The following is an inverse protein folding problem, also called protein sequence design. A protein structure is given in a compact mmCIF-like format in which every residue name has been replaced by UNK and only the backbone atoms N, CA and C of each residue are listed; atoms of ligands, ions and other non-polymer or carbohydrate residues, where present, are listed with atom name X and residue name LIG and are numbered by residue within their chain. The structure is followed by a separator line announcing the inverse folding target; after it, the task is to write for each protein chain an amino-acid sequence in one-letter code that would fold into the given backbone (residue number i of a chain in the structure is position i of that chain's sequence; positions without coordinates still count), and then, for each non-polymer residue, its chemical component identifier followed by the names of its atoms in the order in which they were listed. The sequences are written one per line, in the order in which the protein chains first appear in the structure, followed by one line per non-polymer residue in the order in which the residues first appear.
data_IF_069738343632
#
_entry.id   IF_069738343632
#
_cell.length_a   1.000
_cell.length_b   1.000
_cell.length_c   1.000
_cell.angle_alpha   90.00
_cell.angle_beta   90.00
_cell.angle_gamma   90.00
#
_symmetry.space_group_name_H-M   'P 1'
#
loop_
_entity.id
_entity.type
_entity.pdbx_description
1 polymer ?
#
# COMPACT_ATOMS: atom_id res chain seq x y z
N UNK A 1 -11.01 -31.53 93.39
CA UNK A 1 -9.89 -31.30 94.09
C UNK A 1 -9.36 -30.33 94.25
N UNK A 2 -9.60 -29.31 94.72
CA UNK A 2 -8.37 -28.37 95.55
C UNK A 2 -7.29 -27.95 94.88
N UNK A 3 -7.11 -26.79 94.51
CA UNK A 3 -6.58 -25.87 95.53
C UNK A 3 -6.39 -24.41 94.86
N UNK A 4 -6.30 -23.31 94.90
CA UNK A 4 -6.35 -22.08 95.60
C UNK A 4 -5.26 -21.34 95.15
N UNK A 5 -5.57 -19.89 94.30
CA UNK A 5 -5.07 -18.67 94.94
C UNK A 5 -3.45 -18.30 95.56
N UNK A 6 -3.29 -17.34 94.64
CA UNK A 6 -3.08 -16.25 95.60
C UNK A 6 -2.52 -15.06 94.83
N UNK A 7 -2.88 -13.75 95.20
CA UNK A 7 -2.59 -12.41 94.90
C UNK A 7 -1.15 -11.71 95.19
N UNK A 8 -0.61 -10.77 94.59
CA UNK A 8 0.65 -9.67 95.37
C UNK A 8 0.42 -9.15 93.99
N UNK A 9 0.23 -8.15 93.08
CA UNK A 9 0.36 -6.83 94.04
C UNK A 9 1.65 -5.55 93.76
N UNK A 10 1.00 -4.43 92.67
CA UNK A 10 2.31 -3.39 93.07
C UNK A 10 3.60 -3.24 92.35
N UNK A 11 3.75 -2.66 91.28
CA UNK A 11 3.73 -1.18 91.26
C UNK A 11 3.79 -0.38 89.87
N UNK A 12 3.32 0.70 89.23
CA UNK A 12 3.63 1.76 88.38
C UNK A 12 5.04 2.39 88.69
N UNK A 13 5.62 3.67 87.76
CA UNK A 13 5.42 3.82 86.47
C UNK A 13 6.91 3.86 86.78
N UNK A 14 7.36 4.39 85.05
CA UNK A 14 8.53 5.29 84.17
C UNK A 14 7.95 5.53 82.92
N UNK A 15 7.78 6.64 82.95
CA UNK A 15 7.02 7.30 81.42
C UNK A 15 8.75 7.14 80.92
N UNK A 16 8.40 6.95 79.29
CA UNK A 16 9.50 7.41 78.29
C UNK A 16 8.84 6.99 76.76
N UNK A 17 8.64 8.31 76.50
CA UNK A 17 8.02 8.85 75.21
C UNK A 17 9.39 8.09 74.30
N UNK A 18 8.65 7.18 73.23
CA UNK A 18 9.25 6.81 72.50
C UNK A 18 8.29 7.41 70.65
N UNK A 19 9.51 8.87 70.10
CA UNK A 19 8.68 8.57 68.80
C UNK A 19 8.61 7.88 67.94
N UNK A 20 7.18 7.77 67.07
CA UNK A 20 7.22 7.08 65.84
C UNK A 20 7.40 7.94 64.83
N UNK A 21 8.47 7.68 64.35
CA UNK A 21 8.49 8.22 63.02
C UNK A 21 8.31 7.69 62.02
N UNK A 22 7.06 7.94 61.36
CA UNK A 22 6.27 7.28 60.38
C UNK A 22 7.19 7.60 58.58
N UNK A 23 7.61 7.07 59.08
CA UNK A 23 8.32 6.61 57.13
C UNK A 23 7.67 6.50 56.44
N UNK A 24 6.93 7.49 55.64
CA UNK A 24 6.00 7.43 54.52
C UNK A 24 7.07 6.73 53.29
N UNK A 25 6.83 5.65 53.04
CA UNK A 25 7.25 5.04 51.71
C UNK A 25 6.02 5.24 50.78
N UNK A 26 6.43 6.94 50.18
CA UNK A 26 6.02 7.43 48.61
C UNK A 26 6.57 6.01 47.40
N UNK A 27 5.61 5.00 47.76
CA UNK A 27 5.43 4.08 46.15
C UNK A 27 5.32 4.88 45.07
N UNK A 28 6.44 6.10 44.73
CA UNK A 28 5.36 5.87 42.95
C UNK A 28 5.76 4.58 42.27
N UNK A 29 4.47 4.24 42.05
CA UNK A 29 3.44 3.42 41.29
C UNK A 29 4.39 4.10 39.91
N UNK A 30 5.07 4.04 38.97
CA UNK A 30 5.71 3.96 37.74
C UNK A 30 4.20 2.98 37.11
N UNK A 31 3.53 3.75 36.93
CA UNK A 31 2.27 3.12 35.93
C UNK A 31 3.13 2.80 34.57
N UNK A 32 3.27 1.59 34.20
CA UNK A 32 3.49 1.01 33.42
C UNK A 32 3.16 1.75 31.81
N UNK A 33 3.61 3.06 31.29
CA UNK A 33 2.35 3.80 30.37
C UNK A 33 2.62 2.77 29.66
N UNK A 34 1.23 2.06 28.99
CA UNK A 34 0.94 1.08 27.76
C UNK A 34 1.53 1.99 26.76
N UNK A 35 2.49 0.89 25.59
CA UNK A 35 3.40 1.69 24.62
C UNK A 35 1.87 1.77 23.73
N UNK A 36 1.87 3.03 23.49
CA UNK A 36 0.93 3.02 22.05
C UNK A 36 1.19 2.70 20.89
N UNK A 37 0.27 2.14 20.79
CA UNK A 37 0.50 0.95 19.15
C UNK A 37 -0.02 1.99 17.69
N UNK A 38 0.25 1.91 17.03
CA UNK A 38 -0.31 2.29 15.62
C UNK A 38 -0.27 1.06 14.80
N UNK A 39 -1.55 0.93 14.40
CA UNK A 39 -2.04 -0.32 12.98
C UNK A 39 -1.74 -0.05 12.12
N UNK A 40 -1.02 -0.08 10.81
CA UNK A 40 -0.83 0.75 9.68
C UNK A 40 -0.91 -0.22 8.79
N UNK A 41 -1.94 -0.77 7.51
CA UNK A 41 -2.04 -1.77 6.99
C UNK A 41 -2.10 -1.27 5.81
N UNK A 42 -1.00 -2.09 4.75
CA UNK A 42 -0.45 -1.32 3.40
C UNK A 42 0.48 -2.61 2.95
N UNK A 43 0.71 -2.77 1.40
CA UNK A 43 0.78 -3.88 0.62
C UNK A 43 2.30 -4.53 1.60
N UNK A 44 2.55 -6.09 0.97
CA UNK A 44 3.56 -6.80 1.83
C UNK A 44 5.32 -6.75 0.54
N UNK A 45 5.57 -7.72 1.04
CA UNK A 45 6.99 -8.03 -0.13
C UNK A 45 7.65 -6.47 0.22
N UNK A 46 8.42 -6.10 -0.34
CA UNK A 46 9.53 -4.96 -0.72
C UNK A 46 9.00 -3.78 0.41
N UNK A 47 8.13 -3.35 -0.39
CA UNK A 47 7.54 -2.34 0.71
C UNK A 47 7.53 -2.51 2.00
N UNK A 48 6.84 -3.84 2.74
CA UNK A 48 6.94 -4.04 3.78
C UNK A 48 8.38 -4.11 4.63
N UNK A 49 9.00 -4.49 3.74
CA UNK A 49 10.64 -4.36 4.03
C UNK A 49 11.13 -3.30 4.17
N UNK A 50 10.99 -2.14 3.16
CA UNK A 50 11.76 -1.04 3.30
C UNK A 50 10.86 -0.26 4.31
N UNK A 51 9.09 -0.32 5.07
CA UNK A 51 8.56 0.39 5.47
C UNK A 51 9.60 0.16 7.61
N UNK A 52 9.38 -1.20 7.20
CA UNK A 52 10.11 -2.17 8.70
C UNK A 52 11.85 -1.24 8.86
N UNK A 53 12.38 -1.64 7.95
CA UNK A 53 13.59 -1.21 7.83
C UNK A 53 13.96 0.19 7.91
N UNK A 54 13.64 0.90 7.54
CA UNK A 54 13.66 2.75 7.29
C UNK A 54 12.77 3.55 7.41
N UNK A 55 11.56 3.55 7.17
CA UNK A 55 10.69 4.15 7.51
C UNK A 55 9.95 5.00 8.65
N UNK A 56 9.54 3.06 9.28
CA UNK A 56 8.75 2.95 10.49
C UNK A 56 9.85 3.63 11.82
N UNK A 57 11.04 2.83 12.09
CA UNK A 57 11.66 3.41 13.15
C UNK A 57 12.28 4.64 13.79
N UNK A 58 12.50 5.50 12.50
CA UNK A 58 12.21 7.17 12.97
C UNK A 58 10.97 7.45 13.40
N UNK A 59 10.14 6.92 13.28
CA UNK A 59 8.41 7.48 12.99
C UNK A 59 8.97 7.26 14.70
N UNK A 60 8.44 5.98 14.86
CA UNK A 60 8.35 5.32 16.28
C UNK A 60 9.60 5.67 17.23
N UNK A 61 10.33 6.03 17.05
CA UNK A 61 11.62 6.71 17.86
C UNK A 61 11.09 8.22 18.41
N UNK A 62 10.47 8.84 17.19
CA UNK A 62 10.15 10.58 17.81
C UNK A 62 8.89 10.62 18.34
N UNK A 63 8.02 9.69 17.79
CA UNK A 63 7.08 9.90 18.87
C UNK A 63 6.44 8.75 20.08
N UNK A 64 7.59 7.98 20.13
CA UNK A 64 7.03 6.99 21.21
C UNK A 64 6.02 6.17 21.14
N UNK A 65 6.26 5.86 20.09
CA UNK A 65 5.02 4.67 19.62
C UNK A 65 5.49 3.37 19.31
N UNK A 66 4.87 2.31 18.70
CA UNK A 66 4.90 0.79 18.44
C UNK A 66 3.94 1.05 17.05
N UNK A 67 4.69 1.09 15.93
CA UNK A 67 3.67 0.11 14.86
C UNK A 67 3.78 -1.10 14.51
N UNK A 68 2.48 -1.44 14.18
CA UNK A 68 2.24 -2.91 13.87
C UNK A 68 2.43 -2.98 12.50
N UNK A 69 2.74 -3.23 11.33
CA UNK A 69 2.50 -3.05 9.98
C UNK A 69 1.90 -4.44 9.69
N UNK A 70 0.49 -3.95 9.33
CA UNK A 70 -0.42 -5.14 8.98
C UNK A 70 -0.28 -5.31 7.08
N UNK A 71 0.41 -6.03 6.75
CA UNK A 71 0.64 -6.79 5.12
C UNK A 71 -0.89 -7.20 4.56
N UNK A 72 -0.92 -6.53 3.39
CA UNK A 72 -1.84 -7.53 2.75
C UNK A 72 -2.05 -6.41 1.40
N UNK A 73 -3.17 -6.98 -0.10
CA UNK A 73 -2.90 -5.92 -0.72
C UNK A 73 -4.23 -5.04 -0.56
N UNK A 74 -4.32 -4.38 -1.84
CA UNK A 74 -5.32 -3.04 -1.28
C UNK A 74 -6.77 -3.88 -1.14
N UNK A 75 -7.20 -5.23 -2.04
CA UNK A 75 -8.61 -5.84 -2.09
C UNK A 75 -8.75 -5.97 -0.68
N UNK A 76 -7.71 -6.58 -0.08
CA UNK A 76 -8.37 -7.49 0.88
C UNK A 76 -8.19 -6.45 2.08
N UNK A 77 -6.74 -5.62 2.33
CA UNK A 77 -7.25 -4.14 3.23
C UNK A 77 -8.66 -3.71 3.45
N UNK A 78 -9.24 -3.54 1.76
CA UNK A 78 -10.80 -3.11 2.04
C UNK A 78 -11.47 -4.14 2.54
N UNK A 79 -11.80 -5.34 2.67
CA UNK A 79 -12.81 -6.18 3.02
C UNK A 79 -12.70 -6.46 4.61
N UNK A 80 -11.04 -6.21 4.92
CA UNK A 80 -10.64 -6.09 6.45
C UNK A 80 -11.60 -5.24 6.90
N UNK A 81 -11.46 -3.80 5.97
CA UNK A 81 -11.89 -2.44 6.90
C UNK A 81 -13.19 -2.46 6.82
N UNK A 82 -14.09 -2.84 6.21
CA UNK A 82 -15.38 -3.54 5.61
C UNK A 82 -15.84 -4.26 7.16
N UNK A 83 -14.92 -5.17 7.22
CA UNK A 83 -15.17 -6.01 8.15
C UNK A 83 -15.31 -5.60 9.54
N UNK A 84 -14.70 -5.07 9.86
CA UNK A 84 -14.20 -3.97 11.14
C UNK A 84 -14.80 -2.67 11.46
N UNK A 85 -15.93 -2.92 10.40
CA UNK A 85 -16.60 -1.24 11.08
C UNK A 85 -17.68 -1.48 12.11
N UNK A 86 -17.21 -0.30 12.71
CA UNK A 86 -17.98 -0.13 14.60
C UNK A 86 -17.12 -0.42 15.66
N UNK A 87 -15.34 -1.27 14.90
CA UNK A 87 -14.32 -1.83 16.29
C UNK A 87 -13.48 -2.10 15.33
N UNK A 88 -13.51 -0.37 14.79
CA UNK A 88 -12.03 -0.23 13.71
C UNK A 88 -10.19 -0.60 14.28
N UNK A 89 -9.29 -1.83 13.98
CA UNK A 89 -8.56 -1.96 14.68
C UNK A 89 -6.95 -0.77 14.25
N UNK A 90 -7.41 -1.07 12.28
CA UNK A 90 -6.70 -0.41 11.96
C UNK A 90 -6.52 1.16 12.23
N UNK A 91 -5.99 1.70 12.00
CA UNK A 91 -5.37 3.12 12.25
C UNK A 91 -5.36 4.29 11.05
N UNK A 92 -4.35 3.62 10.66
CA UNK A 92 -3.90 4.45 8.94
C UNK A 92 -4.22 2.89 7.75
N UNK A 93 -4.52 3.35 6.66
CA UNK A 93 -4.88 2.47 5.23
C UNK A 93 -3.90 2.95 4.11
N UNK A 94 -3.19 2.38 3.66
CA UNK A 94 -2.48 2.51 2.43
C UNK A 94 -2.92 1.91 1.79
N UNK A 95 -3.42 2.08 0.20
CA UNK A 95 -4.21 1.67 -0.54
C UNK A 95 -3.90 2.13 -1.79
N UNK A 96 -3.94 0.80 -2.96
CA UNK A 96 -4.09 1.82 -4.29
C UNK A 96 -5.83 2.61 -4.66
N UNK A 97 -5.73 3.58 -5.29
CA UNK A 97 -6.71 4.46 -5.36
C UNK A 97 -8.12 3.91 -5.52
N UNK A 98 -7.70 2.73 -6.29
CA UNK A 98 -9.43 2.17 -6.93
C UNK A 98 -10.00 1.70 -4.94
N UNK A 99 -9.21 1.07 -4.39
CA UNK A 99 -9.91 0.26 -3.04
C UNK A 99 -9.91 1.40 -2.30
N UNK A 100 -9.30 2.54 -2.56
CA UNK A 100 -9.59 3.76 -1.33
C UNK A 100 -10.44 4.74 -1.85
N UNK A 101 -10.93 5.01 -3.17
CA UNK A 101 -12.47 4.96 -3.41
C UNK A 101 -13.27 4.82 -2.88
N UNK A 102 -13.35 4.06 -2.75
CA UNK A 102 -14.22 2.57 -2.56
C UNK A 102 -14.53 2.91 -0.99
N UNK A 103 -13.05 3.11 -0.18
CA UNK A 103 -13.03 3.20 1.78
C UNK A 103 -13.72 4.57 1.66
N UNK A 104 -13.34 5.70 0.96
CA UNK A 104 -13.77 6.76 0.76
C UNK A 104 -15.56 6.99 1.15
N UNK A 105 -16.27 5.71 -0.30
CA UNK A 105 -17.19 6.42 -0.40
C UNK A 105 -18.23 5.65 0.63
N UNK A 106 -17.43 4.29 1.15
CA UNK A 106 -18.34 3.63 2.79
C UNK A 106 -18.00 4.33 3.65
N UNK A 107 -17.53 5.56 4.14
CA UNK A 107 -17.57 6.54 5.22
C UNK A 107 -16.41 5.98 6.21
N UNK A 108 -15.18 5.11 5.69
CA UNK A 108 -14.07 4.38 6.12
C UNK A 108 -12.92 5.40 6.92
N UNK A 109 -13.26 6.34 6.20
CA UNK A 109 -11.93 7.38 6.17
C UNK A 109 -12.12 8.50 7.22
N UNK A 110 -11.39 9.21 7.70
CA UNK A 110 -11.60 10.64 8.22
C UNK A 110 -11.15 11.97 7.75
N UNK A 111 -11.30 12.92 7.86
CA UNK A 111 -10.96 14.05 7.44
C UNK A 111 -9.36 14.05 7.00
N UNK A 112 -8.60 14.09 6.24
CA UNK A 112 -7.30 14.55 6.18
C UNK A 112 -6.73 16.18 7.25
N UNK A 113 -6.31 16.12 7.95
CA UNK A 113 -5.99 17.16 8.62
C UNK A 113 -4.93 17.85 7.95
N UNK A 114 -5.30 19.62 7.70
CA UNK A 114 -4.66 20.63 6.79
C UNK A 114 -3.28 20.42 7.81
N UNK A 115 -1.98 20.26 7.24
CA UNK A 115 -0.75 20.90 7.65
C UNK A 115 0.22 21.32 6.50
N UNK A 116 1.49 21.89 6.82
CA UNK A 116 2.42 22.58 5.82
C UNK A 116 2.55 21.30 4.89
N UNK A 117 3.38 20.45 4.85
CA UNK A 117 3.48 19.16 3.76
C UNK A 117 2.51 19.79 2.51
N UNK A 118 1.17 19.44 3.17
CA UNK A 118 0.06 19.97 2.16
C UNK A 118 -0.35 20.60 0.96
N UNK A 119 0.87 21.90 1.53
CA UNK A 119 1.10 23.06 0.25
C UNK A 119 1.99 22.79 -0.70
N UNK A 120 2.74 21.34 -0.39
CA UNK A 120 3.93 20.87 -1.31
C UNK A 120 3.44 19.74 -2.39
N UNK A 121 2.31 19.25 -1.52
CA UNK A 121 1.76 17.93 -2.97
C UNK A 121 1.54 18.89 -4.54
N UNK A 122 1.37 17.74 -5.57
CA UNK A 122 0.68 17.61 -6.71
C UNK A 122 -0.82 18.07 -6.31
N UNK A 123 -1.75 18.77 -7.38
CA UNK A 123 -2.99 18.55 -6.98
C UNK A 123 -3.51 17.46 -7.04
N UNK A 124 -2.85 16.31 -7.93
CA UNK A 124 -3.69 15.20 -8.51
C UNK A 124 -3.64 14.07 -7.08
N UNK A 125 -2.29 15.15 -5.99
CA UNK A 125 -2.52 13.68 -4.40
C UNK A 125 -3.51 14.18 -3.38
N UNK A 126 -4.45 15.05 -3.98
CA UNK A 126 -5.50 14.93 -3.24
C UNK A 126 -6.57 14.19 -3.56
N UNK A 127 -6.82 13.38 -3.04
CA UNK A 127 -8.02 12.48 -3.47
C UNK A 127 -9.32 12.91 -3.17
N UNK A 128 -9.78 14.21 -2.95
CA UNK A 128 -10.70 14.84 -1.94
C UNK A 128 -10.19 14.94 -0.37
N UNK A 129 -11.27 15.13 0.52
CA UNK A 129 -11.30 15.64 2.00
C UNK A 129 -10.53 14.56 2.92
N UNK A 130 -10.44 13.09 2.40
CA UNK A 130 -10.63 12.08 2.86
C UNK A 130 -9.28 11.41 2.98
N UNK A 131 -8.53 11.48 1.74
CA UNK A 131 -7.34 10.62 1.54
C UNK A 131 -6.84 11.21 0.65
N UNK A 132 -5.58 11.45 1.21
CA UNK A 132 -4.19 11.94 0.35
C UNK A 132 -3.40 10.53 -0.72
N UNK A 133 -3.01 10.95 -1.19
CA UNK A 133 -1.95 10.37 -2.13
C UNK A 133 -0.26 10.33 -1.58
N UNK A 134 0.37 8.93 -1.33
CA UNK A 134 1.64 9.10 -0.58
C UNK A 134 2.75 8.85 -1.71
N UNK A 135 2.11 8.46 -3.08
CA UNK A 135 3.01 8.33 -3.91
C UNK A 135 2.25 7.61 -5.02
N UNK A 136 3.22 7.63 -6.27
CA UNK A 136 2.42 7.04 -7.42
C UNK A 136 3.30 6.44 -8.06
N UNK A 137 3.05 5.45 -8.93
CA UNK A 137 2.98 4.26 -9.97
C UNK A 137 2.28 4.38 -11.24
N UNK A 138 2.81 3.91 -11.99
CA UNK A 138 2.14 3.55 -13.50
C UNK A 138 2.50 1.99 -13.46
N UNK A 139 1.09 1.93 -14.14
CA UNK A 139 0.71 0.48 -15.14
C UNK A 139 1.30 0.49 -16.59
N UNK A 140 1.92 -0.37 -16.77
CA UNK A 140 2.31 -0.26 -18.23
C UNK A 140 2.65 -1.80 -18.50
N UNK A 141 4.12 -1.91 -19.07
CA UNK A 141 4.37 -3.37 -19.98
C UNK A 141 5.98 -3.19 -19.53
N UNK A 142 5.99 -4.77 -18.46
CA UNK A 142 7.60 -4.96 -18.17
C UNK A 142 7.75 -6.52 -19.02
N UNK A 143 8.86 -6.38 -19.15
CA UNK A 143 9.34 -7.41 -20.11
C UNK A 143 10.73 -8.06 -20.03
N UNK A 144 11.15 -8.85 -20.11
CA UNK A 144 12.68 -9.67 -19.55
C UNK A 144 13.42 -9.49 -21.31
N UNK A 145 14.00 -8.64 -21.54
CA UNK A 145 15.07 -7.94 -22.07
C UNK A 145 15.71 -8.95 -23.22
N UNK A 146 16.43 -9.84 -22.10
CA UNK A 146 16.98 -10.96 -22.78
C UNK A 146 16.49 -11.49 -23.07
N UNK A 147 15.32 -12.14 -22.69
CA UNK A 147 14.35 -13.16 -23.52
C UNK A 147 13.76 -13.08 -24.76
N UNK A 148 13.54 -11.74 -24.89
CA UNK A 148 13.12 -11.27 -26.25
C UNK A 148 13.94 -11.00 -26.73
N UNK A 149 15.14 -10.78 -26.33
CA UNK A 149 16.71 -10.57 -28.35
C UNK A 149 16.85 -11.80 -28.17
N UNK A 150 17.08 -13.27 -27.35
CA UNK A 150 17.12 -14.76 -27.92
C UNK A 150 15.78 -15.09 -28.52
N UNK A 151 14.70 -14.91 -28.53
CA UNK A 151 13.72 -15.19 -29.59
C UNK A 151 13.61 -14.00 -30.85
N UNK A 152 14.47 -13.20 -30.70
CA UNK A 152 14.11 -12.35 -31.93
C UNK A 152 13.72 -11.14 -31.98
N UNK A 153 12.68 -11.68 -30.97
CA UNK A 153 11.28 -10.45 -30.65
C UNK A 153 11.77 -8.62 -30.04
N UNK A 154 11.12 -7.47 -31.24
CA UNK A 154 11.48 -6.05 -30.91
C UNK A 154 10.95 -5.63 -29.40
N UNK A 155 11.84 -4.56 -29.15
CA UNK A 155 11.46 -4.16 -27.65
C UNK A 155 9.75 -4.09 -27.53
N UNK A 156 9.04 -4.58 -27.39
CA UNK A 156 7.65 -3.73 -26.86
C UNK A 156 7.69 -2.04 -26.64
N UNK A 157 6.61 -1.85 -27.53
CA UNK A 157 6.07 -0.06 -27.46
C UNK A 157 4.40 0.01 -27.16
N UNK A 158 3.86 -0.78 -26.56
CA UNK A 158 2.47 -0.87 -27.24
C UNK A 158 2.02 -1.64 -25.59
N UNK A 159 0.67 -1.33 -25.61
CA UNK A 159 -0.09 -2.87 -24.97
C UNK A 159 -0.67 -4.18 -26.03
N UNK A 160 -0.47 -4.13 -27.42
CA UNK A 160 -0.54 -4.63 -28.41
C UNK A 160 0.38 -6.17 -27.81
N UNK A 161 1.30 -6.10 -27.07
CA UNK A 161 2.24 -7.00 -27.06
C UNK A 161 1.48 -8.30 -25.93
N UNK A 162 0.65 -7.68 -25.87
CA UNK A 162 -0.06 -8.95 -24.83
C UNK A 162 -0.75 -10.14 -25.97
N UNK A 163 -1.37 -9.02 -27.15
CA UNK A 163 -2.27 -9.47 -28.00
C UNK A 163 -0.91 -10.40 -29.13
N UNK A 164 0.25 -10.44 -29.25
CA UNK A 164 1.03 -10.80 -29.93
C UNK A 164 1.18 -12.46 -29.81
N UNK A 165 0.44 -13.29 -31.22
CA UNK A 165 0.82 -14.97 -30.39
C UNK A 165 2.42 -15.27 -30.78
N UNK A 166 3.41 -14.55 -30.88
CA UNK A 166 5.07 -14.80 -30.61
C UNK A 166 5.44 -15.10 -28.76
N UNK A 167 4.47 -13.97 -28.08
CA UNK A 167 4.25 -14.65 -26.85
C UNK A 167 3.15 -15.68 -26.13
N UNK A 168 2.60 -16.23 -26.79
CA UNK A 168 2.34 -17.34 -26.68
C UNK A 168 2.51 -18.25 -25.62
N UNK A 169 2.24 -18.73 -24.38
CA UNK A 169 2.30 -19.40 -23.64
C UNK A 169 3.82 -18.88 -22.62
N UNK A 170 3.61 -17.56 -22.66
CA UNK A 170 5.28 -17.09 -22.20
C UNK A 170 4.91 -15.38 -21.65
N UNK A 171 3.25 -15.15 -21.53
CA UNK A 171 2.33 -13.60 -21.40
C UNK A 171 1.89 -14.14 -19.77
N UNK A 172 2.51 -13.34 -18.73
CA UNK A 172 1.78 -13.58 -17.24
C UNK A 172 0.82 -12.25 -17.09
N UNK A 173 -1.08 -12.22 -16.76
CA UNK A 173 -1.03 -11.18 -16.87
C UNK A 173 -2.16 -11.34 -15.01
N UNK A 174 -1.71 -10.31 -14.53
CA UNK A 174 -2.66 -10.15 -13.45
C UNK A 174 -4.46 -10.29 -13.01
N UNK A 175 -5.25 -11.44 -12.77
CA UNK A 175 -6.47 -11.22 -12.78
C UNK A 175 -7.12 -9.72 -12.30
N UNK A 176 -8.45 -9.67 -12.49
CA UNK A 176 -8.79 -8.26 -12.72
C UNK A 176 -8.92 -7.78 -11.36
N UNK A 177 -9.15 -9.07 -10.43
CA UNK A 177 -8.87 -8.51 -8.81
C UNK A 177 -7.89 -7.67 -8.44
N UNK A 178 -6.57 -8.05 -9.46
CA UNK A 178 -5.51 -7.36 -9.64
C UNK A 178 -6.02 -5.61 -10.29
N UNK A 179 -5.29 -5.25 -9.59
CA UNK A 179 -5.31 -2.95 -9.81
C UNK A 179 -4.82 -3.29 -11.36
N UNK A 180 -3.13 -4.21 -11.43
CA UNK A 180 -3.01 -4.02 -13.05
C UNK A 180 -4.07 -4.69 -13.79
N UNK A 181 -4.48 -5.65 -13.50
CA UNK A 181 -5.13 -6.86 -14.95
C UNK A 181 -6.33 -6.01 -15.10
N UNK A 182 -7.44 -5.17 -14.21
CA UNK A 182 -7.78 -4.32 -13.71
C UNK A 182 -8.21 -3.03 -15.46
N UNK A 183 -6.65 -2.37 -14.58
CA UNK A 183 -6.01 -1.48 -15.83
C UNK A 183 -6.10 -1.88 -17.46
N UNK A 184 -5.32 -3.15 -17.47
CA UNK A 184 -5.35 -3.79 -18.47
C UNK A 184 -6.42 -3.87 -19.48
N UNK A 185 -7.86 -4.85 -18.99
CA UNK A 185 -9.12 -4.46 -19.16
C UNK A 185 -9.70 -3.10 -19.81
N UNK A 186 -9.01 -2.16 -18.92
CA UNK A 186 -9.77 -1.10 -19.72
C UNK A 186 -9.36 -0.22 -20.71
N UNK A 187 -7.46 -0.22 -20.43
CA UNK A 187 -6.88 -0.12 -21.75
C UNK A 187 -7.04 -0.77 -23.22
N UNK A 188 -6.94 -2.44 -22.89
CA UNK A 188 -7.95 -2.64 -24.01
C UNK A 188 -9.22 -2.52 -24.69
N UNK A 189 -10.15 -1.98 -23.70
CA UNK A 189 -11.36 -1.63 -23.91
C UNK A 189 -11.37 -0.23 -24.42
N UNK A 190 -10.50 0.79 -24.56
CA UNK A 190 -9.93 2.17 -25.25
C UNK A 190 -9.28 2.02 -26.17
N UNK A 191 -8.10 1.19 -26.27
CA UNK A 191 -7.70 0.99 -27.85
C UNK A 191 -8.48 0.23 -28.80
N UNK A 192 -9.81 -0.11 -28.12
CA UNK A 192 -11.03 -0.88 -28.93
C UNK A 192 -11.72 -0.43 -29.05
N UNK A 193 -11.97 1.00 -28.87
CA UNK A 193 -13.03 1.80 -29.28
C UNK A 193 -14.04 2.27 -27.89
N UNK A 194 -13.88 1.71 -26.50
CA UNK A 194 -14.78 1.70 -25.80
C UNK A 194 -13.72 2.10 -24.50
N UNK A 195 -13.87 1.76 -23.17
CA UNK A 195 -13.65 2.38 -22.21
C UNK A 195 -14.32 2.15 -20.87
N UNK A 196 -14.61 3.15 -19.72
CA UNK A 196 -15.04 2.58 -18.38
C UNK A 196 -16.77 2.64 -18.53
N UNK A 197 -17.14 3.36 -19.55
CA UNK A 197 -18.73 3.22 -20.06
C UNK A 197 -19.37 2.19 -20.45
N UNK A 198 -17.97 2.28 -21.46
CA UNK A 198 -18.42 0.35 -22.66
C UNK A 198 -17.22 -0.43 -22.33
N UNK A 199 -17.35 -1.15 -21.34
CA UNK A 199 -16.10 -2.07 -20.95
C UNK A 199 -15.77 -3.35 -22.26
N UNK A 200 -17.04 -3.51 -23.01
CA UNK A 200 -17.31 -4.93 -23.99
C UNK A 200 -16.38 -4.98 -24.83
N UNK A 201 -15.98 -3.87 -25.43
CA UNK A 201 -14.39 -4.20 -26.88
C UNK A 201 -13.30 -4.67 -25.55
N UNK A 202 -13.38 -4.16 -24.47
CA UNK A 202 -12.29 -4.98 -23.78
C UNK A 202 -11.83 -6.36 -23.80
N UNK A 203 -13.19 -6.47 -22.81
CA UNK A 203 -13.31 -8.48 -22.56
C UNK A 203 -13.37 -8.65 -23.67
N UNK A 204 -13.94 -8.26 -24.82
CA UNK A 204 -13.23 -9.03 -26.40
C UNK A 204 -12.45 -9.14 -26.61
N UNK A 205 -11.55 -8.60 -26.54
CA UNK A 205 -9.75 -8.76 -26.59
C UNK A 205 -9.34 -9.00 -26.09
N UNK A 206 -9.95 -9.13 -24.46
CA UNK A 206 -8.84 -10.13 -23.46
C UNK A 206 -9.09 -11.22 -23.67
N UNK A 207 -10.38 -11.58 -24.27
CA UNK A 207 -11.13 -13.10 -24.11
C UNK A 207 -10.49 -13.78 -25.72
N UNK A 208 -10.09 -12.96 -27.19
CA UNK A 208 -10.04 -13.32 -27.61
C UNK A 208 -8.78 -13.17 -28.29
N UNK A 209 -8.14 -11.84 -28.18
CA UNK A 209 -7.16 -12.00 -28.70
C UNK A 209 -5.38 -12.05 -27.16
N UNK A 210 -6.02 -11.77 -25.92
CA UNK A 210 -4.63 -11.91 -24.61
C UNK A 210 -4.92 -13.22 -24.22
N UNK A 211 -5.95 -13.97 -24.13
CA UNK A 211 -6.02 -14.78 -23.21
C UNK A 211 -5.44 -16.07 -23.60
N UNK A 212 -5.81 -16.45 -25.20
CA UNK A 212 -5.18 -17.80 -25.83
C UNK A 212 -3.43 -17.30 -25.79
N UNK A 213 -2.50 -16.44 -25.56
CA UNK A 213 -1.56 -16.06 -24.80
C UNK A 213 -0.86 -16.65 -23.64
N UNK A 214 -2.02 -16.49 -22.65
CA UNK A 214 -1.76 -16.84 -21.28
C UNK A 214 -1.11 -18.07 -20.65
N UNK A 215 0.20 -17.95 -20.30
CA UNK A 215 0.42 -18.71 -19.03
C UNK A 215 -0.16 -18.71 -18.14
N UNK A 216 -0.33 -17.85 -17.35
CA UNK A 216 -0.83 -17.70 -15.62
C UNK A 216 -1.37 -16.63 -15.43
N UNK A 217 -2.17 -16.67 -15.24
CA UNK A 217 -3.10 -15.23 -14.12
C UNK A 217 -2.57 -15.17 -12.74
N UNK A 218 -0.99 -14.81 -12.79
CA UNK A 218 -0.81 -14.55 -11.18
C UNK A 218 -1.41 -13.51 -10.60
N UNK A 219 -2.00 -14.04 -9.60
CA UNK A 219 -2.93 -13.13 -8.48
C UNK A 219 -2.04 -12.44 -7.58
N UNK A 220 -0.83 -12.51 -7.39
CA UNK A 220 -0.18 -11.62 -6.59
C UNK A 220 1.57 -11.10 -6.92
N UNK A 221 1.86 -9.92 -7.03
CA UNK A 221 3.06 -9.50 -7.45
C UNK A 221 4.56 -10.53 -7.24
N UNK A 222 4.55 -11.27 -6.13
CA UNK A 222 5.63 -12.13 -5.80
C UNK A 222 5.51 -12.98 -7.03
N UNK A 223 4.26 -13.77 -6.79
CA UNK A 223 4.48 -15.33 -7.82
C UNK A 223 4.31 -14.10 -9.55
N UNK A 224 4.01 -13.44 -9.92
CA UNK A 224 4.34 -12.60 -11.16
C UNK A 224 5.88 -12.60 -11.18
N UNK A 225 6.71 -12.17 -10.29
CA UNK A 225 7.83 -11.90 -10.11
C UNK A 225 8.92 -13.17 -10.19
N UNK A 226 8.29 -13.89 -9.38
CA UNK A 226 8.92 -15.48 -9.50
C UNK A 226 8.71 -16.26 -11.39
N UNK A 227 7.45 -15.83 -11.49
CA UNK A 227 7.70 -16.69 -12.81
C UNK A 227 8.36 -15.66 -13.91
N UNK A 228 8.33 -14.15 -13.58
CA UNK A 228 9.55 -13.64 -14.31
C UNK A 228 10.84 -14.42 -14.41
N UNK A 229 11.20 -14.47 -13.18
CA UNK A 229 12.51 -15.05 -12.80
C UNK A 229 12.89 -16.74 -13.06
N UNK A 230 11.70 -17.40 -13.14
CA UNK A 230 12.35 -18.33 -13.90
C UNK A 230 12.39 -18.02 -15.13
N UNK A 231 11.72 -17.46 -16.14
CA UNK A 231 11.70 -17.25 -17.61
C UNK A 231 10.91 -17.97 -17.97
N UNK A 232 9.69 -18.37 -17.48
CA UNK A 232 8.58 -18.77 -17.83
C UNK A 232 7.36 -18.17 -18.67
N UNK A 233 7.61 -16.68 -17.52
CA UNK A 233 6.74 -15.15 -18.48
C UNK A 233 8.03 -14.60 -18.65
N UNK A 234 8.26 -13.90 -19.57
CA UNK A 234 8.49 -13.15 -20.71
C UNK A 234 8.21 -11.66 -20.61
N UNK A 235 7.27 -11.46 -20.69
CA UNK A 235 6.05 -10.42 -20.76
C UNK A 235 5.10 -10.33 -20.05
N UNK A 236 4.81 -9.01 -19.08
CA UNK A 236 3.39 -8.74 -18.49
C UNK A 236 2.94 -7.52 -18.49
N UNK A 237 1.33 -7.39 -17.98
CA UNK A 237 1.49 -5.88 -17.66
C UNK A 237 1.66 -5.85 -15.97
N UNK A 238 2.09 -4.50 -16.09
CA UNK A 238 3.40 -4.49 -14.66
C UNK A 238 3.25 -3.06 -14.41
N UNK A 239 3.24 -3.13 -12.44
CA UNK A 239 3.70 -1.76 -12.03
C UNK A 239 5.38 -0.97 -12.30
N UNK A 240 5.69 -0.16 -12.61
CA UNK A 240 6.80 0.71 -12.83
C UNK A 240 7.16 0.43 -10.90
N UNK A 241 6.78 0.44 -10.16
CA UNK A 241 7.50 0.23 -8.92
C UNK A 241 7.68 -1.00 -8.77
N UNK A 242 7.02 -2.14 -9.00
CA UNK A 242 7.53 -3.24 -9.28
C UNK A 242 9.25 -3.73 -9.85
N UNK A 243 8.89 -2.62 -10.61
CA UNK A 243 10.08 -3.32 -12.26
C UNK A 243 11.27 -2.55 -11.66
N UNK A 244 11.34 -1.70 -10.70
CA UNK A 244 12.57 -1.18 -9.61
C UNK A 244 12.85 -2.19 -9.01
N UNK A 245 11.78 -2.39 -7.94
CA UNK A 245 11.86 -3.80 -6.65
C UNK A 245 12.70 -4.73 -7.51
N UNK A 246 12.29 -5.49 -8.85
CA UNK A 246 13.02 -6.48 -9.26
C UNK A 246 13.79 -6.31 -10.11
N UNK A 247 14.35 -5.07 -10.35
CA UNK A 247 15.63 -4.67 -11.19
C UNK A 247 16.65 -4.33 -10.30
N UNK A 248 15.76 -4.07 -8.93
CA UNK A 248 17.37 -4.22 -7.78
C UNK A 248 17.96 -5.13 -7.52
N UNK A 249 17.16 -6.42 -7.86
CA UNK A 249 17.17 -7.47 -7.34
C UNK A 249 18.47 -8.04 -8.73
N UNK A 250 19.25 -7.29 -9.94
CA UNK A 250 19.99 -7.58 -10.70
C UNK A 250 19.07 -8.07 -11.96
N UNK A 251 17.64 -8.48 -11.73
CA UNK A 251 17.41 -9.19 -12.85
C UNK A 251 16.95 -7.95 -13.57
N UNK A 252 16.99 -8.89 -15.35
CA UNK A 252 17.02 -8.16 -16.79
C UNK A 252 15.82 -7.81 -16.71
N UNK A 253 14.62 -6.98 -15.97
CA UNK A 253 13.33 -6.68 -16.38
C UNK A 253 13.56 -5.17 -17.05
N UNK A 254 13.22 -4.87 -18.47
CA UNK A 254 12.35 -3.64 -18.29
C UNK A 254 11.25 -2.96 -18.45
N UNK A 255 10.71 -1.79 -18.06
CA UNK A 255 9.62 -1.36 -18.39
C UNK A 255 9.58 -0.31 -18.95
N UNK A 256 8.27 0.07 -19.65
CA UNK A 256 8.20 1.03 -20.85
C UNK A 256 6.77 1.14 -20.04
N UNK A 257 6.72 2.24 -20.37
CA UNK A 257 5.14 3.11 -20.75
C UNK A 257 4.60 3.00 -22.23
N UNK A 258 3.72 1.87 -22.54
CA UNK A 258 3.12 2.21 -23.89
C UNK A 258 2.89 3.46 -24.41
N UNK A 259 2.77 3.33 -25.78
CA UNK A 259 2.32 4.41 -26.98
C UNK A 259 0.98 4.85 -26.55
N UNK A 260 -0.29 4.18 -26.17
CA UNK A 260 -1.31 4.21 -25.83
C UNK A 260 -1.39 4.92 -24.35
N UNK A 261 -0.36 5.49 -23.82
CA UNK A 261 -0.66 5.52 -22.25
C UNK A 261 0.08 4.73 -20.84
N UNK A 262 0.78 5.15 -20.50
CA UNK A 262 0.74 4.34 -19.16
C UNK A 262 0.05 4.91 -18.37
N UNK A 263 -1.10 3.54 -17.25
CA UNK A 263 -2.08 4.12 -16.30
C UNK A 263 -1.00 4.99 -14.77
N UNK A 264 -2.14 5.67 -14.53
CA UNK A 264 -1.71 6.53 -13.27
C UNK A 264 -2.38 5.42 -12.30
N UNK A 265 -1.28 5.29 -11.22
CA UNK A 265 -2.08 4.48 -10.25
C UNK A 265 -1.57 5.04 -9.02
N UNK A 266 -2.18 5.88 -7.84
CA UNK A 266 -2.27 6.50 -6.75
C UNK A 266 -1.98 5.75 -5.99
N UNK A 267 -0.56 5.48 -4.87
CA UNK A 267 -0.58 4.60 -3.30
C UNK A 267 -1.26 5.58 -2.64
N UNK A 268 -2.48 5.88 -2.32
CA UNK A 268 -2.91 6.96 -1.23
C UNK A 268 -3.17 6.26 0.11
N UNK A 269 -2.90 7.01 1.16
CA UNK A 269 -3.52 6.94 2.65
C UNK A 269 -4.65 7.70 2.99
N UNK A 270 -5.10 6.67 4.31
CA UNK A 270 -6.21 7.45 4.97
C UNK A 270 -6.11 6.92 6.06
N UNK A 271 -6.65 8.11 6.86
CA UNK A 271 -6.69 7.78 8.61
C UNK A 271 -8.31 7.20 8.99
N UNK A 272 -8.44 5.99 9.46
CA UNK A 272 -9.32 5.41 9.76
C UNK A 272 -10.67 6.44 11.11
N UNK A 273 -11.84 5.98 10.11
CA UNK A 273 -12.88 7.21 10.70
C UNK A 273 -12.87 6.91 12.59
N UNK A 274 -12.97 5.79 12.53
CA UNK A 274 -12.94 4.94 14.10
C UNK A 274 -11.61 4.53 14.85
N UNK A 275 -10.85 5.42 15.24
CA UNK A 275 -9.82 5.37 14.94
C UNK A 275 -9.27 5.58 16.63
N UNK A 276 -8.38 4.58 17.29
CA UNK A 276 -7.93 5.07 18.50
C UNK A 276 -6.78 6.07 19.14
N UNK A 277 -6.49 5.89 17.81
CA UNK A 277 -5.28 7.41 17.54
C UNK A 277 -5.67 8.34 16.58
N UNK A 278 -6.18 9.26 16.30
CA UNK A 278 -6.80 10.29 15.20
C UNK A 278 -5.25 11.12 15.29
N UNK A 279 -4.63 11.25 15.82
CA UNK A 279 -3.86 12.11 15.50
C UNK A 279 -2.87 12.10 15.84
N UNK A 280 -2.22 10.69 16.00
CA UNK A 280 -0.77 10.36 15.83
C UNK A 280 -0.47 9.34 14.48
N UNK A 281 -2.33 9.04 13.84
CA UNK A 281 -2.33 8.57 12.79
C UNK A 281 -2.44 9.67 11.54
N UNK A 282 -2.60 10.63 11.85
CA UNK A 282 -2.59 12.12 11.14
C UNK A 282 -1.52 12.54 10.74
N UNK A 283 -0.48 12.16 11.66
CA UNK A 283 1.42 12.20 11.87
C UNK A 283 2.10 11.54 11.12
N UNK A 284 1.37 10.41 11.39
CA UNK A 284 2.21 9.31 10.50
C UNK A 284 1.62 9.24 8.49
N UNK A 285 0.56 10.07 8.34
CA UNK A 285 0.29 10.01 7.12
C UNK A 285 1.20 11.52 6.16
N UNK A 286 1.10 12.37 7.41
CA UNK A 286 1.67 13.84 6.82
C UNK A 286 3.46 13.37 7.16
N UNK A 287 4.04 12.48 7.79
CA UNK A 287 5.50 11.65 8.16
C UNK A 287 5.44 11.00 6.64
N UNK A 288 4.85 10.19 5.78
CA UNK A 288 4.60 9.69 4.38
C UNK A 288 4.78 10.73 3.34
N UNK A 289 4.41 11.76 3.41
CA UNK A 289 4.41 13.07 2.62
C UNK A 289 5.47 14.06 3.17
N UNK A 290 6.57 13.71 3.54
CA UNK A 290 8.02 14.89 3.75
C UNK A 290 8.91 13.83 2.72
N UNK A 291 9.44 15.54 2.20
CA UNK A 291 10.46 14.74 1.37
C UNK A 291 11.61 13.22 1.48
N UNK A 292 12.04 13.49 2.95
CA UNK A 292 12.65 12.51 2.86
C UNK A 292 12.45 10.81 3.36
N UNK A 293 11.17 10.88 3.61
CA UNK A 293 10.23 9.14 3.58
C UNK A 293 10.18 9.08 1.84
N UNK A 294 9.82 10.38 1.41
CA UNK A 294 9.17 10.10 -0.79
C UNK A 294 10.61 9.87 -1.17
N UNK A 295 11.67 10.14 -1.53
CA UNK A 295 13.30 10.16 -1.24
C UNK A 295 13.23 8.45 -1.13
N UNK A 296 13.05 7.66 0.06
CA UNK A 296 13.21 6.34 0.23
C UNK A 296 12.90 5.60 -0.13
N UNK A 297 10.77 6.06 -0.57
CA UNK A 297 9.84 5.36 -1.83
C UNK A 297 10.49 4.94 -2.90
N UNK A 298 11.24 6.22 -3.52
CA UNK A 298 11.50 6.34 -4.80
C UNK A 298 12.60 5.39 -5.18
N UNK A 299 13.43 5.51 -3.86
CA UNK A 299 14.85 4.58 -4.37
C UNK A 299 14.55 3.11 -4.14
N UNK A 300 13.83 2.63 -3.18
CA UNK A 300 13.41 1.08 -2.89
C UNK A 300 12.20 0.54 -2.91
N UNK A 301 11.39 1.34 -3.61
CA UNK A 301 10.15 1.01 -4.07
C UNK A 301 9.44 1.11 -5.43
N UNK A 302 10.57 2.20 -6.29
CA UNK A 302 10.11 2.87 -7.22
C UNK A 302 8.47 3.74 -7.06
N UNK A 303 8.38 4.43 -5.99
CA UNK A 303 7.24 4.93 -5.80
C UNK A 303 7.47 6.70 -5.81
N UNK A 304 6.60 7.08 -7.15
CA UNK A 304 7.33 8.28 -7.53
C UNK A 304 6.18 9.16 -6.51
N UNK A 305 7.65 10.63 -6.33
CA UNK A 305 7.02 11.75 -5.18
C UNK A 305 5.60 12.10 -5.76
N UNK A 306 4.88 12.28 -4.59
CA UNK A 306 3.55 13.31 -4.89
C UNK A 306 4.08 14.81 -4.07
N UNK A 307 5.04 15.03 -2.95
CA UNK A 307 5.39 16.20 -2.98
C UNK A 307 6.49 16.76 -4.17
N UNK A 308 6.20 17.89 -4.42
CA UNK A 308 6.96 18.98 -5.80
C UNK A 308 8.23 19.37 -5.37
N UNK A 309 8.21 19.59 -3.97
CA UNK A 309 9.82 19.62 -3.45
C UNK A 309 10.98 18.22 -3.13
N UNK A 310 10.93 17.33 -3.43
CA UNK A 310 11.56 16.40 -3.74
C UNK A 310 12.61 16.56 -4.58
N UNK A 311 14.00 16.45 -4.70
CA UNK A 311 14.87 15.98 -5.54
C UNK A 311 15.68 14.70 -5.54
N UNK A 312 15.51 14.24 -6.80
CA UNK A 312 15.58 12.82 -6.99
C UNK A 312 17.02 12.93 -7.80
N UNK A 313 18.03 12.36 -7.45
CA UNK A 313 19.26 11.43 -8.54
C UNK A 313 18.40 11.42 -10.31
N UNK A 314 19.39 11.93 -11.08
CA UNK A 314 18.92 11.22 -12.70
C UNK A 314 18.37 9.67 -12.51
N UNK A 315 18.96 9.10 -12.14
CA UNK A 315 19.16 7.69 -12.06
C UNK A 315 17.84 6.76 -11.45
N UNK A 316 17.34 7.52 -10.66
CA UNK A 316 16.37 7.48 -9.55
C UNK A 316 14.77 7.80 -10.70
N UNK A 317 15.32 9.01 -10.95
CA UNK A 317 14.48 10.17 -11.63
C UNK A 317 13.47 9.29 -12.78
N UNK A 318 14.61 8.95 -13.59
CA UNK A 318 14.62 8.11 -15.00
C UNK A 318 13.49 6.61 -14.72
N UNK A 319 13.51 6.21 -13.32
CA UNK A 319 12.84 4.85 -13.05
C UNK A 319 11.43 5.09 -12.65
N UNK A 320 11.09 6.22 -12.44
CA UNK A 320 9.57 6.47 -11.61
C UNK A 320 9.06 6.93 -12.06
N UNK A 321 7.51 7.36 -11.69
CA UNK A 321 6.89 9.12 -12.53
C UNK A 321 7.39 10.08 -11.60
N UNK A 322 8.13 10.65 -12.33
CA UNK A 322 8.32 12.03 -11.93
C UNK A 322 8.80 13.47 -12.69
N UNK A 323 8.50 14.75 -11.74
CA UNK A 323 8.47 16.20 -12.45
C UNK A 323 6.85 16.01 -13.42
N UNK A 324 6.22 17.16 -13.47
CA UNK A 324 5.20 17.37 -14.02
C UNK A 324 5.21 17.29 -15.45
N UNK A 325 5.91 16.75 -16.56
CA UNK A 325 5.58 16.37 -17.52
C UNK A 325 5.44 14.97 -18.05
N UNK A 326 5.96 13.91 -16.77
CA UNK A 326 5.88 12.44 -17.22
C UNK A 326 4.13 12.40 -16.30
N UNK A 327 3.77 13.19 -15.20
CA UNK A 327 2.71 12.87 -14.67
C UNK A 327 1.34 13.15 -15.67
N UNK A 328 1.55 14.15 -16.14
CA UNK A 328 0.96 14.58 -17.30
C UNK A 328 0.51 13.67 -18.82
N UNK A 329 1.67 12.71 -18.89
CA UNK A 329 1.43 11.82 -19.90
C UNK A 329 0.80 10.81 -18.96
N UNK A 330 0.48 10.32 -17.83
CA UNK A 330 -0.15 9.39 -17.53
C UNK A 330 -1.96 9.25 -17.83
N UNK A 331 -2.74 8.22 -18.09
CA UNK A 331 -3.37 8.20 -18.35
C UNK A 331 -4.91 7.86 -17.20
N UNK A 332 -5.01 8.59 -16.66
CA UNK A 332 -6.39 8.43 -15.46
C UNK A 332 -7.12 7.56 -15.69
N UNK A 333 -7.88 6.76 -14.56
CA UNK A 333 -8.68 6.14 -14.77
C UNK A 333 -10.26 6.80 -14.12
N UNK A 334 -11.52 6.53 -14.48
CA UNK A 334 -12.89 7.33 -14.31
C UNK A 334 -13.16 6.07 -12.58
N UNK A 335 -12.52 5.75 -11.93
CA UNK A 335 -12.86 5.37 -10.92
C UNK A 335 -14.13 4.86 -10.24
N UNK A 336 -14.69 6.28 -10.61
CA UNK A 336 -16.35 6.38 -9.72
C UNK A 336 -17.12 5.24 -10.86
N UNK A 337 -17.04 4.92 -11.97
CA UNK A 337 -17.77 4.32 -13.12
C UNK A 337 -17.17 3.26 -12.82
N UNK A 338 -15.54 2.61 -12.55
CA UNK A 338 -14.94 1.18 -12.39
C UNK A 338 -15.83 0.57 -11.06
N UNK A 339 -15.57 1.60 -9.90
CA UNK A 339 -16.19 0.89 -8.76
C UNK A 339 -17.50 0.51 -8.87
N UNK A 340 -18.62 1.22 -9.34
CA UNK A 340 -20.19 1.02 -9.81
C UNK A 340 -20.07 -0.56 -10.44
N UNK A 341 -19.32 -1.25 -11.51
CA UNK A 341 -19.48 -1.81 -12.23
C UNK A 341 -18.78 -3.13 -11.68
N UNK A 342 -17.44 -2.57 -10.67
CA UNK A 342 -16.49 -3.76 -10.58
C UNK A 342 -17.00 -5.23 -10.11
N UNK A 343 -17.57 -5.08 -9.67
CA UNK A 343 -18.60 -6.49 -8.98
C UNK A 343 -19.19 -7.35 -10.31
N UNK A 344 -19.83 -6.75 -11.40
CA UNK A 344 -20.51 -7.06 -12.57
C UNK A 344 -19.39 -7.64 -13.47
N UNK A 345 -17.88 -6.96 -13.35
CA UNK A 345 -17.03 -7.46 -14.36
C UNK A 345 -15.88 -8.26 -13.82
N UNK A 346 -16.12 -8.73 -12.38
CA UNK A 346 -15.13 -9.66 -11.78
C UNK A 346 -15.95 -10.78 -12.51
N UNK A 347 -17.50 -11.10 -12.11
CA UNK A 347 -17.80 -11.72 -12.44
C UNK A 347 -18.18 -12.39 -13.78
N UNK A 348 -17.68 -11.59 -14.60
CA UNK A 348 -18.11 -11.93 -16.31
C UNK A 348 -16.75 -11.97 -16.73
N UNK A 349 -15.12 -11.80 -15.87
CA UNK A 349 -13.91 -12.21 -15.70
C UNK A 349 -13.81 -13.52 -15.87
N UNK A 350 -14.52 -13.59 -14.21
CA UNK A 350 -14.22 -15.15 -13.95
C UNK A 350 -15.11 -16.45 -14.73
N UNK A 351 -16.02 -15.77 -15.77
CA UNK A 351 -16.77 -16.95 -16.42
C UNK A 351 -16.44 -16.83 -18.08
N UNK A 352 -15.49 -15.89 -18.56
CA UNK A 352 -15.61 -16.05 -19.46
C UNK A 352 -13.50 -15.77 -20.05
N UNK A 353 -13.37 -15.30 -19.25
CA UNK A 353 -11.88 -14.86 -19.40
C UNK A 353 -10.56 -15.93 -18.77
N UNK A 354 -10.94 -16.32 -17.15
CA UNK A 354 -9.95 -17.22 -16.87
C UNK A 354 -10.48 -18.35 -16.45
N UNK A 355 -10.57 -19.25 -17.64
CA UNK A 355 -11.36 -20.83 -17.91
C UNK A 355 -9.69 -21.72 -17.62
#
# INVERSE_FOLDING_TARGET
MKKALRHRSLSLPHVLAAALAVAGVFATTLAAQAETTLYVANVGGSNEQLYRQKIIPPFEKAHDVKIVYVAGNSSDTLAKLQAQKGHQQINVAVMDDGPMYQAMQLGLCAKVEDAPVMKDLYPLARLGATAVGVGMVATGIGYNEQAFKKLGLPAPDSWKVLEDPHVKGKLGVPPITNTYGLHTLVMLARMNGGGEKNIDPGFTAMTKQVAPNVLSWAPTPGEMDGLMQSGDVIVAPYGSGRAVALQNTGFPLKFIYPKEGGVALQVAACVLAENAQPQLSQQFVQYLLSPEVQVLQAQGIGLGPVNKTVKLSPDVAARVPYGPDQIAKLTAMDWTTINQHRAEWTERWNRSVER
#
